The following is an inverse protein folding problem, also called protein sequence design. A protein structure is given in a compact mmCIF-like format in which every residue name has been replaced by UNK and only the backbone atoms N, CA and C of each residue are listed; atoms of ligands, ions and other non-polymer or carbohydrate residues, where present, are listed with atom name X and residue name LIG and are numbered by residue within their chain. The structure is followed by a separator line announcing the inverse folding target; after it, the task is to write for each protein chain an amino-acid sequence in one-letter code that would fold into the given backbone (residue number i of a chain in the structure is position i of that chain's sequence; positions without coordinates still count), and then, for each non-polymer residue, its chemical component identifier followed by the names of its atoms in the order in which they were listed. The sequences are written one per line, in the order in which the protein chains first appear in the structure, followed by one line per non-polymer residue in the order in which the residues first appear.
data_IF_611093867291
#
_entry.id   IF_611093867291
#
_cell.length_a   1.000
_cell.length_b   1.000
_cell.length_c   1.000
_cell.angle_alpha   90.00
_cell.angle_beta   90.00
_cell.angle_gamma   90.00
#
_symmetry.space_group_name_H-M   'P 1'
#
loop_
_entity.id
_entity.type
_entity.pdbx_description
1 polymer ?
#
# COMPACT_ATOMS: atom_id res chain seq x y z
N UNK A 1 -3.53 -11.86 -58.02
CA UNK A 1 -5.32 -12.69 -58.27
C UNK A 1 -6.31 -12.13 -57.36
N UNK A 2 -7.08 -10.99 -57.78
CA UNK A 2 -8.36 -11.66 -58.64
C UNK A 2 -9.19 -12.65 -58.21
N UNK A 3 -10.38 -11.85 -57.77
CA UNK A 3 -11.68 -12.11 -58.51
C UNK A 3 -12.58 -13.06 -58.20
N UNK A 4 -13.73 -13.08 -58.19
CA UNK A 4 -15.18 -12.32 -58.93
C UNK A 4 -16.08 -12.23 -57.66
N UNK A 5 -17.06 -11.35 -57.56
CA UNK A 5 -17.90 -10.50 -58.32
C UNK A 5 -19.09 -11.55 -58.39
N UNK A 6 -20.66 -11.41 -58.06
CA UNK A 6 -21.30 -10.08 -58.85
C UNK A 6 -22.76 -9.82 -58.41
N UNK A 7 -23.22 -8.57 -59.14
CA UNK A 7 -24.63 -7.95 -58.56
C UNK A 7 -25.37 -8.75 -59.70
N UNK A 8 -26.66 -8.48 -59.44
CA UNK A 8 -27.14 -7.55 -60.58
C UNK A 8 -28.01 -6.47 -60.58
N UNK A 9 -28.34 -5.66 -61.48
CA UNK A 9 -29.04 -4.44 -61.85
C UNK A 9 -30.33 -4.20 -62.31
N UNK A 10 -31.80 -3.78 -61.76
CA UNK A 10 -31.91 -2.35 -62.42
C UNK A 10 -32.52 -2.54 -63.71
N UNK A 11 -34.28 -2.74 -63.85
CA UNK A 11 -34.85 -2.10 -65.13
C UNK A 11 -35.91 -1.44 -64.77
N UNK A 12 -36.11 -0.51 -66.05
CA UNK A 12 -37.16 0.55 -65.69
C UNK A 12 -38.65 0.53 -66.59
N UNK A 13 -39.55 1.05 -66.30
CA UNK A 13 -39.96 2.22 -67.09
C UNK A 13 -41.39 2.27 -66.74
N UNK A 14 -42.12 3.95 -66.76
CA UNK A 14 -43.63 4.03 -67.58
C UNK A 14 -44.34 4.27 -65.60
N UNK A 15 -45.34 5.09 -66.01
CA UNK A 15 -45.54 6.68 -66.57
C UNK A 15 -46.95 7.67 -65.87
N UNK A 16 -47.12 8.80 -66.40
CA UNK A 16 -48.50 9.48 -66.09
C UNK A 16 -48.41 9.91 -64.49
N UNK A 17 -48.26 11.47 -64.59
CA UNK A 17 -49.35 12.71 -64.53
C UNK A 17 -50.45 12.57 -63.63
N UNK A 18 -50.49 13.52 -63.11
CA UNK A 18 -51.24 14.70 -63.17
C UNK A 18 -50.77 16.23 -62.00
N UNK A 19 -50.73 17.11 -62.29
CA UNK A 19 -50.02 18.65 -61.46
C UNK A 19 -51.53 19.31 -61.05
N UNK A 20 -51.70 19.52 -59.98
CA UNK A 20 -52.13 21.26 -59.84
C UNK A 20 -52.22 21.41 -58.12
N UNK A 21 -51.52 22.60 -57.52
CA UNK A 21 -51.40 24.01 -57.74
C UNK A 21 -52.42 24.87 -57.26
N UNK A 22 -52.14 25.37 -55.77
CA UNK A 22 -52.31 26.98 -55.10
C UNK A 22 -52.98 27.62 -54.35
N UNK A 23 -52.88 28.28 -53.44
CA UNK A 23 -53.31 29.53 -53.04
C UNK A 23 -54.89 29.32 -52.00
N UNK A 24 -54.89 30.22 -51.31
CA UNK A 24 -54.77 31.90 -50.45
C UNK A 24 -54.81 32.30 -49.38
N UNK A 25 -54.70 32.92 -48.27
CA UNK A 25 -55.17 33.56 -47.51
C UNK A 25 -56.31 34.64 -47.42
N UNK A 26 -56.82 34.76 -45.90
CA UNK A 26 -57.84 36.11 -45.24
C UNK A 26 -59.06 36.28 -44.50
N UNK A 27 -59.28 36.64 -43.83
CA UNK A 27 -59.67 37.38 -43.37
C UNK A 27 -61.63 36.57 -42.94
N UNK A 28 -62.61 36.75 -42.24
CA UNK A 28 -62.81 38.04 -41.27
C UNK A 28 -64.18 37.77 -40.70
N UNK A 29 -64.62 38.30 -38.91
CA UNK A 29 -65.48 38.72 -38.49
C UNK A 29 -67.22 38.22 -38.25
N UNK A 30 -67.46 37.93 -37.62
CA UNK A 30 -68.22 38.34 -36.50
C UNK A 30 -69.21 37.93 -35.88
N UNK A 31 -70.15 37.50 -34.51
CA UNK A 31 -69.35 38.64 -33.59
C UNK A 31 -70.91 38.32 -32.22
N UNK A 32 -70.83 38.80 -31.03
CA UNK A 32 -71.63 39.06 -29.93
C UNK A 32 -72.44 38.01 -29.53
N UNK A 33 -72.34 37.95 -27.87
CA UNK A 33 -73.14 38.39 -26.86
C UNK A 33 -72.20 38.58 -25.69
N UNK A 34 -71.95 40.03 -25.09
CA UNK A 34 -71.37 39.84 -24.44
C UNK A 34 -72.35 41.03 -23.46
N UNK A 35 -72.45 40.69 -22.65
CA UNK A 35 -73.20 41.69 -21.27
C UNK A 35 -73.68 41.30 -20.03
N UNK A 36 -73.67 40.07 -19.78
CA UNK A 36 -74.21 39.36 -18.35
C UNK A 36 -73.13 38.89 -17.63
N UNK A 37 -72.20 39.13 -17.69
CA UNK A 37 -70.76 38.64 -17.39
C UNK A 37 -70.03 39.22 -16.56
N UNK A 38 -70.21 40.84 -16.30
CA UNK A 38 -69.68 41.97 -16.11
C UNK A 38 -69.44 42.20 -14.47
N UNK A 39 -70.19 42.17 -13.66
CA UNK A 39 -70.37 42.33 -12.27
C UNK A 39 -69.55 41.14 -11.50
N UNK A 40 -70.19 39.68 -12.05
CA UNK A 40 -69.18 38.40 -11.34
C UNK A 40 -68.17 38.11 -11.81
N UNK A 41 -67.40 38.48 -12.57
CA UNK A 41 -66.05 38.20 -13.35
C UNK A 41 -64.60 39.18 -12.19
N UNK A 42 -65.18 40.43 -11.72
CA UNK A 42 -64.60 41.05 -11.09
C UNK A 42 -64.24 41.03 -9.75
N UNK A 43 -64.98 40.02 -8.98
CA UNK A 43 -64.64 39.75 -7.68
C UNK A 43 -63.91 38.18 -7.73
N UNK A 44 -64.57 37.61 -8.89
CA UNK A 44 -63.23 36.80 -8.91
C UNK A 44 -62.12 36.86 -9.62
N UNK A 45 -61.40 37.65 -10.48
CA UNK A 45 -59.84 38.31 -10.45
C UNK A 45 -59.69 39.21 -9.73
N UNK A 46 -60.40 39.40 -8.36
CA UNK A 46 -59.51 40.11 -7.69
C UNK A 46 -59.34 39.43 -6.54
N UNK A 47 -60.19 37.84 -6.07
CA UNK A 47 -59.80 37.21 -5.22
C UNK A 47 -58.68 36.35 -5.33
N UNK A 48 -58.61 36.14 -6.75
CA UNK A 48 -57.47 35.28 -7.51
C UNK A 48 -56.19 35.88 -7.92
N UNK A 49 -56.37 37.33 -8.02
CA UNK A 49 -55.36 38.09 -7.83
C UNK A 49 -54.28 38.28 -6.14
N UNK A 50 -55.35 38.38 -5.56
CA UNK A 50 -55.20 38.80 -4.07
C UNK A 50 -54.29 37.31 -3.62
N UNK A 51 -55.00 36.38 -3.65
CA UNK A 51 -54.27 35.02 -3.63
C UNK A 51 -53.30 34.42 -4.69
N UNK A 52 -53.07 34.88 -6.16
CA UNK A 52 -51.45 34.77 -6.28
C UNK A 52 -50.57 35.62 -5.84
N UNK A 53 -50.70 36.70 -5.82
CA UNK A 53 -50.12 37.74 -5.00
C UNK A 53 -49.72 37.67 -3.71
N UNK A 54 -50.60 36.67 -2.58
CA UNK A 54 -50.21 36.40 -1.30
C UNK A 54 -49.41 35.11 -1.53
N UNK A 55 -50.04 34.17 -2.67
CA UNK A 55 -49.16 32.94 -2.63
C UNK A 55 -47.62 33.17 -3.38
N UNK A 56 -47.00 34.29 -3.85
CA UNK A 56 -45.99 35.01 -4.74
C UNK A 56 -45.22 35.19 -3.51
N UNK A 57 -46.05 36.19 -2.47
CA UNK A 57 -45.52 36.70 -1.09
C UNK A 57 -44.79 36.21 -0.32
N UNK A 58 -45.66 34.44 0.03
CA UNK A 58 -45.30 33.78 1.42
C UNK A 58 -44.93 32.32 0.99
N UNK A 59 -44.20 32.45 -0.45
CA UNK A 59 -42.25 31.40 -0.69
C UNK A 59 -41.51 32.32 -0.28
N UNK A 60 -40.98 31.47 0.44
CA UNK A 60 -39.47 31.64 1.26
C UNK A 60 -38.49 31.42 -0.46
N UNK A 61 -37.49 32.05 -0.80
CA UNK A 61 -36.30 32.19 -1.59
C UNK A 61 -35.76 30.72 -1.74
N UNK A 62 -36.71 29.43 -2.10
CA UNK A 62 -36.06 28.19 -2.52
C UNK A 62 -34.81 28.27 -3.18
N UNK A 63 -33.80 28.71 -3.11
CA UNK A 63 -32.79 27.99 -4.17
C UNK A 63 -32.71 26.87 -4.50
N UNK A 64 -33.09 27.20 -5.49
CA UNK A 64 -32.63 25.93 -6.11
C UNK A 64 -31.04 25.21 -6.50
N UNK A 65 -30.55 24.80 -5.64
CA UNK A 65 -29.31 24.50 -5.95
C UNK A 65 -29.40 23.60 -7.45
N UNK A 66 -29.00 24.32 -8.30
CA UNK A 66 -29.23 23.64 -9.82
C UNK A 66 -28.60 22.47 -9.23
N UNK A 67 -28.50 21.37 -9.20
CA UNK A 67 -27.97 19.42 -9.22
C UNK A 67 -26.81 20.01 -10.42
N UNK A 68 -25.55 19.93 -9.77
CA UNK A 68 -24.36 20.26 -10.51
C UNK A 68 -24.72 18.82 -11.58
N UNK A 69 -24.95 19.37 -12.50
CA UNK A 69 -24.66 18.33 -13.62
C UNK A 69 -23.10 17.97 -13.59
N UNK A 70 -22.84 16.58 -12.68
CA UNK A 70 -21.66 15.86 -13.00
C UNK A 70 -22.05 15.84 -14.30
N UNK A 71 -21.17 17.02 -14.82
CA UNK A 71 -20.42 16.12 -16.17
C UNK A 71 -19.56 14.94 -15.51
N UNK A 72 -19.82 13.48 -16.31
CA UNK A 72 -19.62 12.51 -15.84
C UNK A 72 -18.08 12.25 -16.29
N UNK A 73 -17.12 13.48 -16.07
CA UNK A 73 -15.98 12.99 -15.96
C UNK A 73 -15.52 11.87 -14.82
N UNK A 74 -16.32 10.41 -15.31
CA UNK A 74 -15.30 10.05 -14.34
C UNK A 74 -14.39 9.41 -14.21
N UNK A 75 -13.75 9.96 -13.26
CA UNK A 75 -12.36 10.16 -12.56
C UNK A 75 -12.38 8.87 -11.75
N UNK A 76 -12.58 7.71 -12.03
CA UNK A 76 -12.28 6.62 -11.24
C UNK A 76 -11.00 7.08 -10.21
N UNK A 77 -11.59 7.82 -8.74
CA UNK A 77 -10.69 7.60 -7.95
C UNK A 77 -9.88 6.69 -7.47
N UNK A 78 -8.92 6.33 -8.03
CA UNK A 78 -7.79 5.17 -7.91
C UNK A 78 -7.92 4.86 -6.90
N UNK A 79 -7.95 3.74 -6.81
CA UNK A 79 -7.93 3.30 -4.87
C UNK A 79 -6.55 2.49 -4.62
N UNK A 80 -5.93 3.59 -3.91
CA UNK A 80 -4.88 3.13 -3.24
C UNK A 80 -4.21 2.11 -1.84
N UNK A 81 -3.57 1.68 -2.45
CA UNK A 81 -3.13 0.28 -0.63
C UNK A 81 -2.40 1.93 -0.09
N UNK A 82 -2.40 0.68 1.54
CA UNK A 82 -2.11 1.05 2.32
C UNK A 82 -0.40 1.56 2.04
N UNK A 83 0.09 0.87 1.48
CA UNK A 83 1.74 1.18 1.10
C UNK A 83 1.47 2.63 0.62
N UNK A 84 1.11 2.72 -0.94
CA UNK A 84 0.82 3.92 -1.75
C UNK A 84 0.33 5.11 -0.86
N UNK A 85 -0.68 4.98 -0.18
CA UNK A 85 -0.68 5.81 1.02
C UNK A 85 0.28 6.16 2.00
N UNK A 86 0.87 5.85 2.41
CA UNK A 86 1.37 5.79 3.50
C UNK A 86 3.04 6.13 2.81
N UNK A 87 3.75 5.51 1.51
CA UNK A 87 4.51 6.25 1.03
C UNK A 87 4.46 7.69 0.14
N UNK A 88 3.61 8.23 0.06
CA UNK A 88 2.99 9.72 -0.17
C UNK A 88 2.59 10.78 0.44
N UNK A 89 1.96 10.40 1.95
CA UNK A 89 2.50 10.99 3.06
C UNK A 89 3.78 10.99 3.17
N UNK A 90 4.83 10.56 3.89
CA UNK A 90 5.88 10.16 3.96
C UNK A 90 6.93 10.90 3.19
N UNK A 91 7.23 10.79 1.74
CA UNK A 91 7.69 11.33 0.81
C UNK A 91 7.80 12.99 0.84
N UNK A 92 8.91 13.58 1.55
CA UNK A 92 9.25 14.71 1.09
C UNK A 92 9.38 15.97 0.00
N UNK A 93 10.18 14.54 -0.88
CA UNK A 93 10.42 15.32 -2.29
C UNK A 93 10.04 14.97 -3.41
N UNK A 94 9.82 15.68 -4.59
CA UNK A 94 9.79 15.77 -5.72
C UNK A 94 10.53 16.02 -6.73
N UNK A 95 10.92 15.40 -7.87
CA UNK A 95 11.48 15.86 -9.31
C UNK A 95 10.58 14.64 -10.20
N UNK A 96 10.93 15.91 -11.18
CA UNK A 96 10.16 16.15 -12.77
C UNK A 96 8.76 15.22 -12.36
N UNK A 97 7.85 15.78 -11.50
CA UNK A 97 6.84 15.36 -11.17
C UNK A 97 6.71 13.77 -10.30
N UNK A 98 8.00 13.57 -10.03
CA UNK A 98 7.52 11.97 -9.04
C UNK A 98 7.95 12.25 -7.85
N UNK A 99 7.46 11.79 -7.17
CA UNK A 99 7.23 11.24 -5.76
C UNK A 99 8.87 10.58 -5.33
N UNK A 100 9.61 11.01 -4.19
CA UNK A 100 10.68 10.42 -3.73
C UNK A 100 10.85 11.04 -2.35
N UNK A 101 11.19 9.73 -1.35
CA UNK A 101 11.40 9.54 -0.35
C UNK A 101 12.80 9.80 -0.19
N UNK A 102 13.42 10.69 1.20
CA UNK A 102 14.73 10.59 1.39
C UNK A 102 14.72 9.23 2.45
N UNK A 103 16.40 9.27 2.86
CA UNK A 103 16.83 8.04 3.61
C UNK A 103 15.92 8.19 5.09
N UNK A 104 15.88 9.59 5.60
CA UNK A 104 15.12 9.85 6.34
C UNK A 104 13.60 9.72 6.58
N UNK A 105 12.76 10.30 5.23
CA UNK A 105 11.68 10.04 5.12
C UNK A 105 11.37 8.13 5.46
N UNK A 106 12.15 7.40 4.69
CA UNK A 106 12.23 6.16 4.92
C UNK A 106 11.68 5.45 6.14
N UNK A 107 12.87 5.72 7.21
CA UNK A 107 13.15 5.24 8.50
C UNK A 107 11.69 6.08 9.36
N UNK A 108 11.55 7.18 9.01
CA UNK A 108 10.10 7.82 9.93
C UNK A 108 9.12 6.90 9.44
N UNK A 109 8.70 6.92 8.33
CA UNK A 109 7.78 5.82 7.84
C UNK A 109 7.61 4.36 8.01
N UNK A 110 8.46 3.89 8.73
CA UNK A 110 8.98 2.81 9.04
C UNK A 110 8.70 2.38 11.19
N UNK A 111 9.28 3.68 11.33
CA UNK A 111 8.58 4.03 12.82
C UNK A 111 7.71 4.81 13.43
N UNK A 112 7.84 5.93 12.84
CA UNK A 112 6.57 6.79 13.10
C UNK A 112 4.94 6.74 13.02
N UNK A 113 3.98 7.49 13.52
CA UNK A 113 3.10 7.04 12.68
C UNK A 113 2.41 8.30 11.39
N UNK A 114 3.06 8.86 12.20
CA UNK A 114 2.62 10.16 11.34
C UNK A 114 4.05 11.04 10.79
N UNK A 115 4.15 12.16 9.68
CA UNK A 115 5.04 12.32 8.93
C UNK A 115 5.77 13.50 10.13
N UNK A 116 6.70 14.18 9.96
CA UNK A 116 7.28 15.19 10.41
C UNK A 116 6.28 16.86 10.23
N UNK A 117 5.70 17.28 10.75
CA UNK A 117 5.29 18.93 9.83
C UNK A 117 6.14 19.46 8.83
N UNK A 118 4.98 19.68 7.44
CA UNK A 118 5.69 20.17 6.53
C UNK A 118 4.61 21.01 5.90
N UNK A 119 5.14 21.92 5.44
CA UNK A 119 4.23 22.80 4.52
C UNK A 119 4.01 22.30 3.11
N UNK A 120 4.98 22.25 2.38
CA UNK A 120 5.30 21.73 1.17
C UNK A 120 6.25 20.68 1.06
N UNK A 121 6.01 20.08 -0.21
CA UNK A 121 6.91 18.94 -0.91
C UNK A 121 7.90 19.63 -1.29
N UNK A 122 9.59 19.08 -1.41
CA UNK A 122 10.53 19.76 -2.09
C UNK A 122 10.26 19.53 -2.98
N UNK A 123 10.68 20.78 -4.12
CA UNK A 123 10.86 20.02 -5.32
C UNK A 123 12.35 20.36 -5.56
N UNK A 124 13.27 19.39 -6.27
CA UNK A 124 14.70 19.08 -6.56
C UNK A 124 15.02 19.77 -8.00
N UNK A 125 16.10 20.02 -7.93
CA UNK A 125 16.93 20.34 -9.06
C UNK A 125 17.89 19.66 -9.48
N UNK A 126 18.42 19.67 -10.69
CA UNK A 126 19.50 18.49 -10.59
C UNK A 126 20.78 18.63 -10.37
N UNK A 127 21.38 20.21 -9.91
CA UNK A 127 22.14 19.80 -9.48
C UNK A 127 22.27 19.52 -7.62
N UNK A 128 21.03 19.83 -7.06
CA UNK A 128 20.93 19.18 -6.05
C UNK A 128 20.94 17.63 -5.51
N UNK A 129 20.19 16.80 -6.87
CA UNK A 129 20.88 15.42 -7.01
C UNK A 129 22.19 14.98 -6.90
N UNK A 130 22.48 15.72 -7.95
CA UNK A 130 24.28 15.78 -7.93
C UNK A 130 24.87 15.52 -6.73
N UNK A 131 24.40 16.46 -6.15
CA UNK A 131 25.42 16.85 -4.66
C UNK A 131 24.93 15.35 -3.64
N UNK A 132 23.46 15.04 -3.88
CA UNK A 132 22.64 14.07 -3.17
C UNK A 132 24.08 12.42 -3.84
N UNK A 133 23.92 12.47 -5.20
CA UNK A 133 24.88 11.52 -5.25
C UNK A 133 25.99 10.94 -5.37
N UNK A 134 26.49 12.52 -4.93
CA UNK A 134 27.94 12.39 -4.65
C UNK A 134 28.40 11.93 -3.49
N UNK A 135 26.98 12.25 -2.39
CA UNK A 135 27.25 11.81 -0.82
C UNK A 135 26.94 10.61 -0.37
N UNK A 136 26.61 9.69 -1.54
CA UNK A 136 26.29 8.16 -1.28
C UNK A 136 27.54 7.56 -1.13
N UNK A 137 27.72 6.46 -0.07
CA UNK A 137 28.90 5.72 0.22
C UNK A 137 28.70 4.38 -0.76
N UNK A 138 30.00 3.84 -1.43
CA UNK A 138 29.49 2.83 -2.34
C UNK A 138 29.48 1.98 -1.54
N UNK A 139 29.22 1.05 -2.03
CA UNK A 139 28.94 -0.50 -1.54
C UNK A 139 29.77 -1.21 0.08
N UNK A 140 30.95 -1.02 -0.71
CA UNK A 140 32.06 -1.28 0.18
C UNK A 140 32.05 -0.73 1.80
N UNK A 141 31.36 0.50 1.55
CA UNK A 141 31.82 1.33 3.03
C UNK A 141 30.27 0.99 3.64
N UNK A 142 29.08 0.42 3.15
CA UNK A 142 28.03 -0.09 3.97
C UNK A 142 28.44 0.16 5.63
N UNK A 143 27.27 0.48 6.22
CA UNK A 143 27.17 0.39 7.72
C UNK A 143 25.96 0.33 8.35
N UNK A 144 25.86 -0.13 9.49
CA UNK A 144 24.29 -0.48 9.75
C UNK A 144 23.66 1.02 10.45
N UNK A 145 24.29 2.30 9.93
CA UNK A 145 24.19 3.68 10.47
C UNK A 145 23.48 4.63 8.47
N UNK A 146 23.62 3.86 8.09
CA UNK A 146 23.54 4.47 6.56
C UNK A 146 22.82 5.47 6.05
N UNK A 147 21.40 4.96 6.28
CA UNK A 147 20.22 5.81 6.48
C UNK A 147 20.55 6.99 7.15
N UNK A 148 21.05 6.77 8.37
CA UNK A 148 20.72 7.69 9.58
C UNK A 148 21.70 8.81 9.21
N UNK A 149 22.65 8.37 8.51
CA UNK A 149 24.24 9.37 7.88
C UNK A 149 23.75 10.12 6.73
N UNK A 150 23.01 9.43 5.96
CA UNK A 150 22.83 10.17 4.58
C UNK A 150 21.42 10.94 5.34
N UNK A 151 20.78 10.77 6.07
CA UNK A 151 20.00 11.82 6.37
C UNK A 151 18.87 12.38 5.16
N UNK A 152 18.74 13.39 4.93
CA UNK A 152 17.86 14.00 3.66
C UNK A 152 19.00 14.09 2.18
N UNK A 153 20.32 13.55 2.15
CA UNK A 153 21.31 12.90 0.94
C UNK A 153 21.11 12.19 0.21
N UNK A 154 19.84 11.94 -0.05
CA UNK A 154 19.32 10.86 -1.21
C UNK A 154 17.70 10.61 -1.33
N UNK A 155 17.66 9.68 -2.52
CA UNK A 155 16.32 9.85 -3.03
C UNK A 155 16.01 7.73 -2.99
N UNK A 156 14.86 7.53 -2.53
CA UNK A 156 14.05 6.39 -3.06
C UNK A 156 12.75 6.69 -3.52
N UNK A 157 12.79 5.85 -4.32
CA UNK A 157 11.72 5.31 -4.97
C UNK A 157 10.38 4.92 -4.22
N UNK A 158 9.27 4.57 -4.95
CA UNK A 158 8.55 4.01 -4.45
C UNK A 158 8.23 1.91 -4.66
N UNK A 159 8.99 1.83 -5.54
CA UNK A 159 9.28 0.36 -6.20
C UNK A 159 10.62 -0.19 -4.97
N UNK A 160 11.85 0.96 -4.75
CA UNK A 160 12.73 0.42 -3.59
C UNK A 160 11.89 0.31 -2.75
N UNK A 161 11.01 1.54 -2.27
CA UNK A 161 10.13 1.31 -0.74
C UNK A 161 9.88 0.41 -0.43
N UNK A 162 8.89 -0.28 -1.50
CA UNK A 162 8.47 -1.92 -1.00
C UNK A 162 9.48 -2.79 -1.30
N UNK A 163 10.78 -2.56 -1.94
CA UNK A 163 11.92 -3.47 -1.74
C UNK A 163 12.46 -3.73 -0.10
N UNK A 164 12.89 -2.37 0.01
CA UNK A 164 12.96 -2.33 1.75
C UNK A 164 12.22 -2.93 2.56
N UNK A 165 10.53 -2.33 2.65
CA UNK A 165 9.71 -3.24 3.45
C UNK A 165 9.74 -4.44 3.38
N UNK A 166 10.24 -4.72 2.11
CA UNK A 166 10.38 -6.31 2.12
C UNK A 166 11.41 -7.56 2.60
N UNK A 167 12.52 -6.67 2.61
CA UNK A 167 13.74 -6.80 3.59
C UNK A 167 13.98 -7.03 5.10
N UNK A 168 12.78 -5.84 5.77
CA UNK A 168 13.12 -5.73 6.88
C UNK A 168 12.38 -7.14 8.01
N UNK A 169 11.60 -7.66 7.54
CA UNK A 169 10.67 -9.22 7.52
C UNK A 169 11.75 -10.13 7.23
N UNK A 170 12.49 -10.22 6.49
CA UNK A 170 13.08 -11.81 6.03
C UNK A 170 13.85 -12.30 6.56
N UNK A 171 13.50 -13.58 7.11
CA UNK A 171 14.93 -14.73 7.85
C UNK A 171 16.04 -14.18 7.04
N UNK A 172 17.03 -14.96 7.52
CA UNK A 172 18.17 -15.14 7.09
C UNK A 172 18.20 -15.83 5.77
N UNK A 173 17.53 -17.45 6.09
CA UNK A 173 17.67 -18.38 5.12
C UNK A 173 17.08 -17.36 3.56
N UNK A 174 15.97 -16.41 4.02
CA UNK A 174 15.21 -16.26 2.58
C UNK A 174 16.20 -15.02 1.98
N UNK A 175 17.24 -14.54 2.43
CA UNK A 175 18.06 -13.72 1.61
C UNK A 175 18.56 -14.39 0.11
N UNK A 176 19.14 -15.43 0.28
CA UNK A 176 19.34 -16.53 -0.77
C UNK A 176 18.15 -16.64 -1.64
N UNK A 177 17.03 -16.77 -1.39
CA UNK A 177 15.67 -16.95 -1.97
C UNK A 177 15.30 -15.61 -2.79
N UNK A 178 16.02 -14.57 -2.19
CA UNK A 178 15.43 -13.29 -2.64
C UNK A 178 16.76 -12.77 -3.74
N UNK A 179 18.12 -13.18 -3.48
CA UNK A 179 19.17 -12.53 -4.67
C UNK A 179 18.44 -13.36 -6.04
N UNK A 180 18.20 -14.68 -5.58
CA UNK A 180 18.10 -15.54 -6.64
C UNK A 180 17.07 -15.38 -7.50
N UNK A 181 15.91 -14.43 -6.70
CA UNK A 181 14.86 -13.86 -7.33
C UNK A 181 15.46 -12.42 -8.48
N UNK A 182 16.29 -12.32 -8.24
CA UNK A 182 17.09 -11.23 -8.74
C UNK A 182 18.18 -11.61 -9.93
N UNK A 183 19.14 -12.47 -9.72
CA UNK A 183 19.78 -13.01 -10.58
C UNK A 183 19.16 -13.97 -11.70
N UNK A 184 18.88 -13.18 -12.29
CA UNK A 184 17.76 -14.14 -13.38
C UNK A 184 18.98 -14.98 -14.54
N UNK A 185 20.28 -14.73 -14.97
CA UNK A 185 20.95 -15.49 -15.60
C UNK A 185 21.96 -16.55 -15.22
N UNK A 186 21.37 -16.50 -13.43
CA UNK A 186 22.04 -17.44 -12.29
C UNK A 186 23.55 -17.40 -11.94
N UNK A 187 24.28 -16.34 -12.46
CA UNK A 187 25.74 -15.79 -12.35
C UNK A 187 26.47 -15.70 -11.31
N UNK A 188 25.37 -15.96 -10.39
CA UNK A 188 25.22 -15.50 -8.52
C UNK A 188 26.02 -13.63 -8.60
N UNK A 189 25.36 -13.17 -9.21
CA UNK A 189 25.38 -11.75 -9.28
C UNK A 189 24.39 -10.93 -9.77
N UNK A 190 23.98 -9.62 -9.21
CA UNK A 190 22.82 -8.93 -9.57
C UNK A 190 23.58 -7.52 -10.74
N UNK A 191 23.05 -7.48 -11.81
CA UNK A 191 23.61 -6.10 -12.15
C UNK A 191 22.58 -5.28 -12.37
N UNK A 192 22.58 -4.10 -12.52
CA UNK A 192 21.46 -2.99 -12.47
C UNK A 192 20.52 -3.04 -13.40
N UNK A 193 20.09 -3.49 -14.92
CA UNK A 193 19.51 -3.81 -15.65
C UNK A 193 18.44 -5.00 -14.35
N UNK A 194 19.06 -6.35 -13.86
CA UNK A 194 18.39 -7.02 -13.12
C UNK A 194 17.50 -6.75 -11.95
N UNK A 195 18.42 -5.67 -11.15
CA UNK A 195 17.38 -5.20 -10.16
C UNK A 195 16.13 -3.95 -10.74
N UNK A 196 16.67 -3.64 -12.51
CA UNK A 196 15.09 -2.85 -12.44
C UNK A 196 14.00 -4.04 -13.03
N UNK A 197 14.51 -4.96 -13.26
CA UNK A 197 13.31 -5.96 -13.29
C UNK A 197 12.14 -5.80 -12.05
N UNK A 198 12.47 -5.50 -10.84
CA UNK A 198 11.65 -5.21 -9.83
C UNK A 198 10.90 -4.54 -10.14
N UNK A 199 10.82 -3.63 -10.48
CA UNK A 199 10.07 -2.24 -10.98
C UNK A 199 8.97 -2.43 -12.24
N UNK A 200 9.68 -3.61 -13.25
CA UNK A 200 8.52 -4.11 -14.27
C UNK A 200 7.64 -5.14 -13.80
N UNK A 201 8.15 -5.80 -12.30
CA UNK A 201 6.93 -6.90 -11.59
C UNK A 201 6.14 -6.26 -11.06
N UNK A 202 6.49 -4.93 -10.61
CA UNK A 202 5.48 -4.04 -9.15
C UNK A 202 4.76 -3.58 -10.01
N UNK A 203 4.92 -2.83 -11.39
CA UNK A 203 4.12 -1.83 -12.32
C UNK A 203 2.96 -3.12 -12.75
N UNK A 204 3.41 -4.13 -13.23
CA UNK A 204 2.94 -5.29 -13.65
C UNK A 204 1.42 -5.58 -12.61
N UNK A 205 2.20 -5.59 -11.69
CA UNK A 205 0.99 -6.22 -10.52
C UNK A 205 0.26 -4.65 -10.10
N UNK A 206 0.64 -3.80 -10.41
CA UNK A 206 -0.16 -2.77 -10.34
C UNK A 206 -1.17 -2.23 -11.43
N UNK A 207 -0.67 -3.00 -12.47
CA UNK A 207 -2.25 -2.88 -13.89
C UNK A 207 -3.02 -3.93 -13.85
N UNK A 208 -2.49 -5.18 -13.24
CA UNK A 208 -3.49 -6.12 -13.12
C UNK A 208 -4.69 -5.41 -11.79
N UNK A 209 -4.40 -4.77 -10.97
CA UNK A 209 -5.04 -4.32 -10.11
C UNK A 209 -6.06 -2.82 -10.56
N UNK A 210 -5.40 -2.40 -11.09
CA UNK A 210 -5.87 -1.49 -11.86
C UNK A 210 -6.95 -1.22 -12.79
N UNK A 211 -6.87 -2.40 -13.81
CA UNK A 211 -8.00 -3.24 -14.53
C UNK A 211 -7.75 -1.87 -16.24
N UNK A 212 -6.49 -1.42 -16.16
CA UNK A 212 -5.76 -1.07 -17.08
C UNK A 212 -5.43 -1.64 -18.34
N UNK A 213 -5.27 -3.59 -18.21
CA UNK A 213 -5.27 -4.13 -19.94
C UNK A 213 -5.01 -5.35 -19.40
N UNK A 214 -6.24 -6.55 -19.83
CA UNK A 214 -6.13 -7.71 -20.16
C UNK A 214 -5.07 -8.19 -20.00
N UNK A 215 -5.62 -9.58 -19.56
CA UNK A 215 -4.61 -10.99 -19.43
C UNK A 215 -3.80 -10.83 -19.91
N UNK A 216 -4.37 -11.20 -21.08
CA UNK A 216 -3.60 -11.86 -22.04
C UNK A 216 -2.48 -10.65 -22.63
N UNK A 217 -2.64 -9.38 -22.51
CA UNK A 217 -1.54 -8.15 -23.04
C UNK A 217 -0.62 -8.61 -21.94
N UNK A 218 -0.75 -8.82 -20.38
CA UNK A 218 -0.36 -8.51 -19.33
C UNK A 218 0.89 -9.65 -19.31
N UNK A 219 0.22 -11.05 -19.93
CA UNK A 219 1.00 -12.48 -20.50
C UNK A 219 2.12 -11.99 -21.21
N UNK A 220 1.56 -11.41 -22.25
CA UNK A 220 2.77 -11.38 -23.40
C UNK A 220 4.38 -9.58 -23.69
N UNK A 221 3.76 -8.94 -22.53
CA UNK A 221 4.50 -8.01 -21.76
C UNK A 221 5.86 -9.37 -20.57
N UNK A 222 5.53 -10.23 -20.41
CA UNK A 222 6.17 -11.03 -19.70
C UNK A 222 7.34 -12.00 -20.60
N UNK A 223 6.92 -12.21 -21.83
CA UNK A 223 7.63 -13.53 -22.26
C UNK A 223 9.08 -13.17 -23.58
N UNK A 224 9.01 -11.86 -23.74
CA UNK A 224 10.31 -11.20 -24.62
C UNK A 224 10.08 -9.84 -24.34
N UNK A 225 11.38 -9.89 -24.00
CA UNK A 225 12.36 -8.65 -24.41
C UNK A 225 13.36 -8.05 -23.18
N UNK A 226 14.98 -8.17 -23.56
CA UNK A 226 16.05 -8.12 -22.79
C UNK A 226 16.75 -6.38 -23.52
N UNK A 227 16.35 -5.45 -23.69
CA UNK A 227 16.84 -4.52 -23.91
C UNK A 227 16.52 -3.41 -22.88
N UNK A 228 17.43 -1.96 -22.66
CA UNK A 228 17.24 -1.24 -21.90
C UNK A 228 15.81 -0.19 -22.64
N UNK A 229 15.68 -0.53 -24.12
CA UNK A 229 14.98 0.05 -24.60
C UNK A 229 13.49 -0.39 -24.73
N UNK A 230 13.55 -1.52 -25.05
CA UNK A 230 12.11 -2.22 -24.79
C UNK A 230 11.20 -2.39 -23.38
N UNK A 231 11.92 -1.98 -22.27
CA UNK A 231 11.52 -1.52 -21.19
C UNK A 231 10.69 -0.34 -21.11
N UNK A 232 11.61 0.25 -22.21
CA UNK A 232 10.56 1.87 -22.32
C UNK A 232 8.69 2.36 -22.61
N UNK A 233 8.52 1.34 -23.33
CA UNK A 233 6.97 1.50 -23.43
C UNK A 233 6.18 0.70 -22.59
N UNK A 234 6.48 0.37 -21.15
CA UNK A 234 5.66 -0.08 -19.92
C UNK A 234 5.54 0.70 -19.06
N UNK A 235 5.77 1.91 -19.00
CA UNK A 235 5.63 2.66 -18.19
C UNK A 235 3.97 3.41 -18.04
N UNK A 236 3.83 3.27 -16.95
CA UNK A 236 2.45 3.75 -17.01
C UNK A 236 2.17 5.09 -16.03
N UNK A 237 2.18 6.77 -16.48
CA UNK A 237 2.23 7.74 -16.22
C UNK A 237 0.76 8.15 -15.16
N UNK A 238 0.43 7.36 -13.85
CA UNK A 238 -0.21 7.21 -12.97
C UNK A 238 -0.15 8.90 -12.45
N UNK A 239 -1.57 9.47 -12.36
CA UNK A 239 -1.39 11.04 -12.18
C UNK A 239 -1.25 10.75 -10.30
N UNK A 240 -0.39 10.25 -10.35
CA UNK A 240 0.22 10.42 -8.69
C UNK A 240 1.85 10.21 -8.49
N UNK A 241 2.28 9.64 -9.90
CA UNK A 241 3.97 9.84 -9.94
C UNK A 241 4.64 8.96 -9.29
N UNK A 242 4.09 7.63 -9.16
CA UNK A 242 4.64 6.30 -8.09
C UNK A 242 4.85 5.18 -8.94
N UNK A 243 4.43 5.18 -9.87
CA UNK A 243 5.09 4.23 -10.97
C UNK A 243 5.93 4.33 -12.46
N UNK A 244 6.31 5.81 -12.43
CA UNK A 244 7.42 6.24 -13.47
C UNK A 244 8.47 5.27 -13.26
N UNK A 245 9.00 5.34 -14.57
CA UNK A 245 10.33 4.90 -14.65
C UNK A 245 11.13 6.16 -13.73
N UNK A 246 12.84 5.76 -12.69
CA UNK A 246 13.20 6.72 -12.37
C UNK A 246 14.12 7.27 -13.50
N UNK A 247 13.61 8.48 -13.76
CA UNK A 247 14.18 9.64 -14.33
C UNK A 247 15.91 9.68 -14.23
N UNK A 248 15.85 9.20 -13.15
CA UNK A 248 17.44 9.91 -12.32
C UNK A 248 18.00 8.63 -11.60
N UNK A 249 19.21 8.08 -11.28
CA UNK A 249 19.67 6.89 -10.43
C UNK A 249 19.23 7.38 -9.11
N UNK A 250 18.68 6.50 -8.68
CA UNK A 250 18.13 6.31 -7.17
C UNK A 250 19.77 6.38 -6.17
N UNK A 251 19.38 6.43 -4.60
CA UNK A 251 20.05 5.81 -3.91
C UNK A 251 20.64 4.86 -3.58
N UNK A 252 19.65 3.82 -3.88
CA UNK A 252 20.28 2.07 -3.94
C UNK A 252 20.93 1.90 -4.81
N UNK A 253 20.59 2.67 -6.65
CA UNK A 253 21.34 2.20 -7.73
C UNK A 253 22.46 2.68 -7.69
N UNK A 254 22.91 4.01 -6.90
CA UNK A 254 24.42 4.51 -7.14
C UNK A 254 24.97 3.47 -6.10
N UNK A 255 24.25 3.43 -4.72
CA UNK A 255 25.08 2.55 -3.77
C UNK A 255 25.64 1.08 -4.31
N UNK A 256 24.65 0.44 -4.80
CA UNK A 256 25.16 -1.32 -5.43
C UNK A 256 25.88 -0.95 -6.35
N UNK A 257 25.38 -0.28 -7.62
CA UNK A 257 26.14 -0.50 -8.94
C UNK A 257 27.33 0.32 -9.18
N UNK A 258 27.68 1.87 -8.22
CA UNK A 258 28.73 2.87 -8.15
C UNK A 258 27.53 3.78 -9.16
N UNK A 259 28.32 4.61 -8.88
CA UNK A 259 27.79 6.14 -9.98
C UNK A 259 27.93 5.66 -11.24
N UNK A 260 28.61 4.89 -12.03
CA UNK A 260 28.70 4.79 -13.49
C UNK A 260 27.86 3.61 -13.79
N UNK A 261 27.17 2.72 -12.15
CA UNK A 261 26.03 1.60 -12.93
C UNK A 261 26.64 0.66 -13.51
N UNK A 262 27.87 0.54 -13.62
CA UNK A 262 28.81 -0.53 -14.00
C UNK A 262 29.34 -1.95 -13.03
N UNK A 263 29.02 -1.52 -11.63
CA UNK A 263 29.34 -2.21 -11.05
C UNK A 263 28.23 -3.83 -10.79
N UNK A 264 28.92 -4.83 -10.38
CA UNK A 264 27.99 -5.83 -9.52
C UNK A 264 27.77 -6.05 -8.41
N UNK A 265 26.58 -6.45 -8.38
CA UNK A 265 25.87 -7.06 -6.97
C UNK A 265 26.22 -8.07 -6.33
N UNK A 266 27.04 -9.01 -5.46
CA UNK A 266 27.40 -10.33 -5.16
C UNK A 266 26.59 -10.15 -3.76
N UNK A 267 26.20 -11.71 -3.38
CA UNK A 267 25.23 -12.08 -2.55
C UNK A 267 25.74 -11.87 -1.52
N UNK A 268 27.34 -11.96 -0.63
CA UNK A 268 27.66 -11.33 0.58
C UNK A 268 27.64 -9.87 0.97
N UNK A 269 27.25 -9.24 -0.03
CA UNK A 269 27.27 -7.66 -0.31
C UNK A 269 25.74 -7.48 -0.12
N UNK A 270 24.96 -7.47 -0.61
CA UNK A 270 23.01 -7.84 -0.80
C UNK A 270 23.02 -8.40 0.96
N UNK A 271 23.86 -9.63 1.30
CA UNK A 271 22.98 -10.10 3.08
C UNK A 271 23.65 -9.06 3.40
N UNK A 272 24.84 -8.39 3.66
CA UNK A 272 25.25 -7.51 4.51
C UNK A 272 24.69 -6.38 4.70
N UNK A 273 24.26 -5.89 3.04
CA UNK A 273 23.58 -4.53 3.19
C UNK A 273 22.04 -5.07 3.61
N UNK A 274 21.41 -6.43 3.41
CA UNK A 274 19.83 -6.77 4.23
C UNK A 274 20.03 -6.53 5.78
N UNK A 275 21.14 -7.25 6.34
CA UNK A 275 21.57 -7.46 8.00
C UNK A 275 21.58 -6.08 8.44
N UNK A 276 22.22 -4.82 7.70
CA UNK A 276 22.83 -3.69 7.91
C UNK A 276 21.35 -2.90 8.39
N UNK A 277 20.53 -2.80 7.40
CA UNK A 277 18.90 -2.43 7.57
C UNK A 277 18.35 -2.53 8.45
N UNK A 278 18.25 -4.33 8.44
CA UNK A 278 17.49 -4.51 9.40
C UNK A 278 17.99 -4.30 10.78
N UNK A 279 19.25 -4.32 11.05
CA UNK A 279 20.01 -3.70 12.53
C UNK A 279 19.13 -1.79 12.18
N UNK A 280 19.51 -1.31 11.42
CA UNK A 280 19.26 0.03 12.05
C UNK A 280 18.21 0.48 11.76
N UNK A 281 16.77 -0.19 11.74
CA UNK A 281 15.82 0.34 11.60
C UNK A 281 15.15 -0.36 13.25
N UNK A 282 15.80 -1.15 13.36
CA UNK A 282 15.58 -2.84 14.67
C UNK A 282 16.43 -1.40 15.98
N UNK A 283 17.62 -0.62 15.88
CA UNK A 283 17.95 0.09 16.90
C UNK A 283 17.31 1.34 16.57
N UNK A 284 16.66 2.02 15.78
CA UNK A 284 15.53 3.17 16.00
C UNK A 284 14.54 2.68 16.63
N UNK A 285 13.71 1.52 16.75
CA UNK A 285 12.97 0.92 17.23
C UNK A 285 13.04 1.32 18.65
N UNK A 286 13.95 0.33 18.87
CA UNK A 286 15.00 0.17 20.23
C UNK A 286 14.66 1.59 21.49
N UNK A 287 15.28 2.41 20.28
CA UNK A 287 15.67 4.04 21.22
C UNK A 287 14.18 4.71 21.24
N UNK A 288 13.02 4.56 20.11
CA UNK A 288 12.16 5.36 20.21
C UNK A 288 11.70 5.04 22.05
N UNK A 289 11.52 3.29 22.23
CA UNK A 289 11.05 3.24 23.83
C UNK A 289 12.26 3.44 24.65
N UNK A 290 13.17 2.88 24.60
CA UNK A 290 14.79 3.48 25.74
C UNK A 290 14.44 4.63 26.76
N UNK A 291 14.42 5.83 25.49
CA UNK A 291 14.14 7.16 25.83
C UNK A 291 15.75 7.92 26.43
N UNK A 292 16.55 6.98 26.02
CA UNK A 292 17.95 7.52 25.91
C UNK A 292 18.48 6.93 27.33
N UNK A 293 17.90 5.92 27.88
CA UNK A 293 18.59 4.76 28.58
C UNK A 293 18.94 3.84 28.15
N UNK A 294 20.06 3.26 28.79
CA UNK A 294 20.88 1.44 28.12
C UNK A 294 20.00 0.37 28.03
N UNK A 295 18.81 0.54 28.73
CA UNK A 295 17.68 -0.65 28.66
C UNK A 295 16.55 -0.13 28.75
N UNK A 296 15.99 -0.84 27.76
CA UNK A 296 14.12 -0.78 27.53
C UNK A 296 13.44 -1.20 29.20
N UNK A 297 12.49 -0.59 29.26
CA UNK A 297 11.89 -1.42 30.58
C UNK A 297 11.11 -3.01 30.09
N UNK A 298 10.80 -3.79 30.81
CA UNK A 298 9.67 -4.92 29.85
C UNK A 298 8.20 -4.76 29.90
N UNK A 299 8.45 -3.53 30.35
CA UNK A 299 6.38 -3.23 29.91
C UNK A 299 6.52 -2.46 28.70
N UNK A 300 7.76 -1.84 28.34
CA UNK A 300 8.18 -1.61 27.23
C UNK A 300 7.83 -2.60 25.78
N UNK A 301 9.11 -3.32 26.28
CA UNK A 301 8.71 -4.53 25.44
C UNK A 301 7.90 -4.95 25.39
N UNK A 302 7.11 -5.35 26.58
CA UNK A 302 6.25 -6.04 26.14
C UNK A 302 4.79 -5.43 25.15
N UNK A 303 4.36 -3.77 25.17
CA UNK A 303 4.26 -3.11 24.84
C UNK A 303 4.75 -3.06 23.20
N UNK A 304 6.10 -2.74 23.00
CA UNK A 304 6.51 -3.54 21.20
C UNK A 304 6.18 -4.36 21.00
N UNK A 305 5.83 -5.85 21.53
CA UNK A 305 5.50 -6.51 21.14
C UNK A 305 4.06 -6.97 20.32
N UNK A 306 2.83 -6.11 21.26
CA UNK A 306 1.63 -6.14 21.17
C UNK A 306 1.13 -5.27 19.93
N UNK A 307 2.31 -3.87 19.56
CA UNK A 307 1.93 -2.82 19.20
C UNK A 307 0.93 -3.50 18.07
N UNK A 308 0.99 -4.47 17.60
CA UNK A 308 0.80 -4.80 15.57
C UNK A 308 -0.34 -5.74 16.00
N UNK A 309 -0.84 -6.59 17.27
CA UNK A 309 -1.82 -7.78 17.28
C UNK A 309 -2.78 -7.17 17.40
N UNK A 310 -4.02 -7.70 17.09
CA UNK A 310 -5.23 -7.60 17.26
C UNK A 310 -5.80 -7.82 18.28
N UNK A 311 -5.37 -7.19 19.62
CA UNK A 311 -5.92 -7.56 21.03
C UNK A 311 -6.95 -6.41 21.09
N UNK A 312 -8.26 -6.65 21.28
CA UNK A 312 -8.95 -5.57 22.65
C UNK A 312 -8.16 -4.63 23.46
N UNK A 313 -9.11 -3.34 23.95
CA UNK A 313 -8.26 -2.90 25.14
C UNK A 313 -7.91 -3.50 26.24
N UNK A 314 -9.14 -4.70 26.74
CA UNK A 314 -8.59 -5.14 28.14
C UNK A 314 -8.20 -6.23 27.95
N UNK A 315 -7.95 -7.35 26.73
CA UNK A 315 -6.75 -8.15 26.72
C UNK A 315 -5.55 -7.28 26.61
N UNK A 316 -5.39 -6.55 25.51
CA UNK A 316 -3.81 -5.79 25.84
C UNK A 316 -3.75 -5.66 27.29
N UNK A 317 -4.92 -4.59 28.07
CA UNK A 317 -4.40 -4.16 29.61
C UNK A 317 -3.96 -5.76 30.32
N UNK A 318 -4.47 -6.61 29.99
CA UNK A 318 -4.38 -8.32 31.12
C UNK A 318 -3.08 -8.92 30.99
N UNK A 319 -2.28 -8.55 29.35
CA UNK A 319 -0.86 -8.86 29.77
C UNK A 319 0.21 -7.90 29.96
N UNK A 320 -0.16 -6.43 29.60
CA UNK A 320 0.43 -5.67 30.68
C UNK A 320 0.61 -5.52 32.09
N UNK A 321 -0.39 -6.26 32.87
CA UNK A 321 -0.46 -6.41 34.45
C UNK A 321 0.28 -7.32 34.45
N UNK A 322 0.36 -8.17 33.80
CA UNK A 322 0.99 -9.86 34.27
C UNK A 322 2.36 -9.65 34.49
N UNK A 323 3.38 -8.39 33.56
CA UNK A 323 4.46 -8.44 33.68
C UNK A 323 4.39 -7.72 34.66
N UNK A 324 3.86 -6.40 34.92
CA UNK A 324 3.76 -5.57 36.27
C UNK A 324 3.36 -6.36 37.52
N UNK A 325 3.17 -7.30 37.84
CA UNK A 325 3.16 -8.16 39.15
C UNK A 325 4.31 -8.91 39.09
N UNK A 326 5.18 -9.51 37.61
CA UNK A 326 6.61 -9.56 37.85
C UNK A 326 7.60 -9.35 38.25
N UNK A 327 7.67 -8.24 39.18
CA UNK A 327 9.02 -7.25 39.95
C UNK A 327 10.19 -7.82 39.74
N UNK A 328 10.30 -9.18 40.04
CA UNK A 328 11.56 -9.76 39.95
C UNK A 328 12.09 -9.77 38.53
N UNK A 329 11.34 -9.37 37.27
CA UNK A 329 11.44 -9.12 36.07
C UNK A 329 12.24 -7.76 35.98
N UNK A 330 11.79 -6.72 36.53
CA UNK A 330 12.83 -5.60 36.37
C UNK A 330 14.17 -5.24 35.99
N UNK A 331 14.67 -5.88 35.20
CA UNK A 331 16.08 -5.84 35.26
C UNK A 331 16.63 -4.77 34.02
N UNK A 332 15.78 -4.67 32.91
CA UNK A 332 15.90 -4.41 31.91
C UNK A 332 16.56 -4.95 30.74
N UNK A 333 15.23 -5.00 29.34
CA UNK A 333 15.80 -5.50 28.30
C UNK A 333 17.06 -5.11 27.54
N UNK A 334 18.29 -5.37 26.91
CA UNK A 334 19.15 -4.59 26.69
C UNK A 334 19.29 -5.04 25.07
N UNK A 335 19.76 -3.78 24.14
CA UNK A 335 19.53 -3.90 23.10
C UNK A 335 19.83 -5.12 22.04
N UNK A 336 21.08 -5.90 22.79
CA UNK A 336 21.67 -7.60 22.37
C UNK A 336 20.39 -8.40 22.59
N UNK A 337 19.80 -8.15 23.45
CA UNK A 337 18.68 -9.42 23.72
C UNK A 337 17.49 -8.89 23.14
N UNK A 338 16.90 -7.88 22.50
CA UNK A 338 16.04 -7.26 21.95
C UNK A 338 16.82 -7.78 20.55
N UNK A 339 17.40 -7.54 20.02
CA UNK A 339 18.05 -8.05 18.63
C UNK A 339 17.69 -9.42 18.63
N UNK A 340 18.51 -10.51 19.18
CA UNK A 340 18.48 -12.03 19.20
C UNK A 340 16.71 -12.15 19.66
N UNK A 341 15.99 -11.65 20.42
CA UNK A 341 14.60 -12.03 19.88
C UNK A 341 14.27 -11.40 18.87
N UNK A 342 14.28 -10.71 18.04
CA UNK A 342 13.42 -10.30 17.04
C UNK A 342 14.40 -10.85 15.82
N UNK A 343 15.44 -11.19 15.93
CA UNK A 343 15.67 -12.51 14.83
C UNK A 343 15.32 -13.42 15.02
N UNK A 344 14.87 -14.49 15.75
CA UNK A 344 13.66 -15.32 16.49
C UNK A 344 12.49 -15.16 15.63
N UNK A 345 11.85 -14.48 15.62
CA UNK A 345 10.47 -13.91 15.14
C UNK A 345 10.48 -13.31 14.02
N UNK A 346 11.34 -13.15 13.02
CA UNK A 346 11.75 -13.14 11.62
C UNK A 346 12.04 -14.82 11.21
N UNK A 347 12.05 -15.81 12.10
CA UNK A 347 11.99 -16.99 11.88
C UNK A 347 10.87 -17.70 12.70
N UNK A 348 9.73 -17.23 12.87
CA UNK A 348 8.98 -17.61 13.39
C UNK A 348 7.74 -18.93 12.50
N UNK A 349 7.93 -18.52 11.30
CA UNK A 349 7.35 -20.11 10.44
C UNK A 349 8.14 -20.89 10.72
N UNK A 350 9.12 -20.79 10.65
CA UNK A 350 9.96 -22.26 10.99
C UNK A 350 9.59 -23.04 12.36
N UNK A 351 9.75 -21.86 13.64
CA UNK A 351 9.63 -21.97 14.77
C UNK A 351 8.10 -23.01 15.26
N UNK A 352 6.86 -22.59 13.97
CA UNK A 352 5.75 -22.85 14.30
C UNK A 352 5.87 -24.18 13.41
N UNK A 353 6.43 -24.46 12.78
CA UNK A 353 6.36 -25.84 12.45
C UNK A 353 6.76 -27.17 13.07
N UNK A 354 7.65 -26.94 13.78
CA UNK A 354 8.00 -26.97 15.20
C UNK A 354 7.02 -27.46 16.25
N UNK A 355 6.35 -26.21 16.79
CA UNK A 355 5.16 -26.35 17.16
C UNK A 355 4.03 -26.99 17.37
N UNK A 356 3.73 -27.07 16.03
CA UNK A 356 2.40 -27.67 15.40
C UNK A 356 2.81 -29.17 15.78
N UNK A 357 4.30 -29.94 16.10
CA UNK A 357 4.64 -31.35 16.25
C UNK A 357 3.93 -31.54 17.64
N UNK A 358 4.15 -30.85 18.25
CA UNK A 358 4.10 -30.54 19.64
C UNK A 358 2.29 -30.49 19.99
N UNK A 359 1.64 -29.37 19.35
CA UNK A 359 -0.02 -29.19 19.14
C UNK A 359 -0.39 -30.97 19.31
N UNK A 360 -0.25 -31.37 17.81
CA UNK A 360 -0.69 -32.37 17.37
C UNK A 360 -0.48 -33.54 18.53
N UNK A 361 0.40 -33.79 19.80
CA UNK A 361 0.41 -34.54 20.40
C UNK A 361 -0.43 -33.73 21.56
N UNK A 362 -1.09 -32.73 21.82
CA UNK A 362 -1.72 -31.90 22.98
C UNK A 362 -0.84 -32.05 23.94
N UNK A 363 0.61 -31.65 23.70
CA UNK A 363 1.79 -31.38 24.86
C UNK A 363 1.89 -29.65 24.75
N UNK A 364 2.07 -29.02 25.56
CA UNK A 364 2.41 -27.93 25.62
C UNK A 364 4.02 -27.59 25.77
N UNK A 365 4.87 -26.17 25.46
CA UNK A 365 6.25 -26.66 25.45
C UNK A 365 6.25 -25.90 26.67
N UNK A 366 7.19 -26.67 27.40
CA UNK A 366 8.17 -26.26 28.64
C UNK A 366 9.14 -25.21 27.72
N UNK A 367 10.01 -24.12 29.26
CA UNK A 367 10.43 -23.17 28.69
C UNK A 367 12.00 -23.92 28.02
N UNK A 368 12.46 -24.82 28.47
CA UNK A 368 13.72 -25.15 28.29
C UNK A 368 13.71 -26.01 26.84
N UNK A 369 12.37 -26.23 26.34
CA UNK A 369 12.08 -27.14 24.91
C UNK A 369 12.09 -26.23 23.82
N UNK A 370 11.25 -24.82 24.47
CA UNK A 370 10.98 -23.46 23.46
C UNK A 370 12.77 -23.06 23.66
N UNK A 371 13.60 -22.95 24.15
CA UNK A 371 14.74 -21.93 24.28
C UNK A 371 15.62 -23.57 23.21
N UNK A 372 15.36 -25.00 23.56
CA UNK A 372 16.15 -25.38 22.71
C UNK A 372 15.53 -25.30 20.98
N UNK A 373 14.48 -25.40 20.75
CA UNK A 373 13.84 -24.82 19.42
C UNK A 373 14.02 -23.49 18.71
N UNK A 374 14.12 -22.51 19.57
CA UNK A 374 14.63 -20.96 19.12
C UNK A 374 15.99 -20.85 19.01
N UNK A 375 16.91 -22.48 19.44
CA UNK A 375 18.48 -22.55 19.16
C UNK A 375 18.90 -22.77 17.66
N UNK A 376 17.66 -24.13 17.84
CA UNK A 376 18.09 -24.79 16.61
C UNK A 376 17.04 -23.76 15.00
N UNK A 377 16.04 -23.15 15.28
CA UNK A 377 15.73 -21.81 14.00
C UNK A 377 16.51 -20.83 14.11
N UNK A 378 17.39 -20.22 14.93
CA UNK A 378 18.46 -18.89 15.03
C UNK A 378 19.61 -19.26 14.22
N UNK A 379 20.03 -20.71 15.34
CA UNK A 379 21.22 -21.07 15.37
C UNK A 379 22.08 -19.85 16.79
N UNK A 380 20.88 -19.43 17.22
CA UNK A 380 21.44 -18.47 18.43
C UNK A 380 20.79 -18.73 20.40
N UNK A 381 20.61 -18.30 21.20
CA UNK A 381 20.26 -18.81 22.53
C UNK A 381 19.93 -17.14 23.26
N UNK A 382 18.23 -17.46 23.45
CA UNK A 382 17.81 -15.92 24.36
C UNK A 382 18.68 -15.98 25.57
N UNK A 383 18.86 -15.07 25.81
CA UNK A 383 19.13 -14.71 27.35
C UNK A 383 17.69 -15.30 28.03
N UNK A 384 17.96 -15.58 29.22
CA UNK A 384 17.07 -16.51 30.23
C UNK A 384 15.82 -15.47 30.91
N UNK A 385 16.63 -14.31 31.26
CA UNK A 385 15.74 -12.92 31.40
C UNK A 385 14.83 -12.74 30.75
N UNK A 386 14.80 -12.60 29.23
CA UNK A 386 14.34 -12.42 27.99
C UNK A 386 13.06 -13.60 27.76
N UNK A 387 13.66 -14.61 28.32
CA UNK A 387 12.78 -16.42 28.19
C UNK A 387 11.86 -15.83 29.24
N UNK A 388 12.08 -15.58 30.39
CA UNK A 388 11.31 -15.62 31.76
C UNK A 388 10.57 -14.14 31.63
N UNK A 389 10.63 -13.32 30.44
CA UNK A 389 9.73 -12.19 30.38
C UNK A 389 8.39 -12.55 29.17
N UNK A 390 8.90 -13.35 28.22
CA UNK A 390 7.99 -13.92 27.13
C UNK A 390 7.33 -14.63 28.00
N UNK A 391 7.49 -15.50 28.53
CA UNK A 391 6.68 -16.46 29.44
C UNK A 391 6.02 -16.17 30.66
N UNK A 392 6.09 -14.84 30.84
CA UNK A 392 5.40 -14.20 32.43
C UNK A 392 4.32 -13.06 31.20
N UNK A 393 4.66 -13.02 30.17
CA UNK A 393 3.64 -12.36 29.59
C UNK A 393 2.50 -13.30 28.87
N UNK A 394 3.01 -14.18 28.03
CA UNK A 394 1.81 -15.17 27.41
C UNK A 394 1.63 -16.26 28.35
N UNK A 395 2.27 -17.22 29.34
CA UNK A 395 1.44 -18.02 29.50
C UNK A 395 0.21 -17.47 30.47
N UNK A 396 -0.83 -17.60 30.37
CA UNK A 396 -1.90 -17.26 30.36
C UNK A 396 -2.94 -18.26 31.88
N UNK A 397 -2.48 -19.35 31.66
CA UNK A 397 -3.05 -20.36 33.23
C UNK A 397 -1.87 -20.72 34.42
N UNK A 398 -0.65 -19.86 33.76
CA UNK A 398 0.29 -19.88 34.76
C UNK A 398 0.96 -21.53 34.97
N UNK A 399 0.77 -22.47 33.98
CA UNK A 399 1.38 -23.76 34.23
C UNK A 399 2.76 -23.37 34.06
N UNK A 400 3.72 -22.82 33.61
CA UNK A 400 4.90 -22.18 32.55
C UNK A 400 5.29 -22.85 32.05
N UNK A 401 4.28 -23.20 31.10
CA UNK A 401 4.41 -23.59 29.36
C UNK A 401 4.00 -22.60 28.36
N UNK A 402 3.80 -22.70 27.65
CA UNK A 402 3.58 -21.79 26.24
C UNK A 402 3.04 -22.87 25.39
N UNK A 403 1.47 -22.74 25.16
CA UNK A 403 0.93 -23.57 24.27
C UNK A 403 1.09 -22.37 23.04
N UNK A 404 0.44 -23.43 21.57
CA UNK A 404 0.25 -22.28 20.26
C UNK A 404 -0.80 -21.25 20.27
N UNK A 405 -1.77 -21.54 20.50
CA UNK A 405 -2.62 -20.12 20.80
C UNK A 405 -2.23 -18.89 21.53
N UNK A 406 -1.30 -19.05 22.45
CA UNK A 406 -0.59 -18.37 23.31
C UNK A 406 0.37 -17.49 22.81
N UNK A 407 1.04 -17.73 21.80
CA UNK A 407 2.43 -17.42 21.72
C UNK A 407 2.41 -17.62 19.88
N UNK A 408 2.30 -18.31 19.50
CA UNK A 408 2.15 -18.24 17.94
C UNK A 408 1.19 -17.26 16.66
N UNK A 409 -0.19 -17.42 17.52
CA UNK A 409 -1.08 -17.12 16.92
C UNK A 409 -1.09 -15.37 16.89
N UNK A 410 -0.23 -14.97 18.23
CA UNK A 410 -0.17 -13.28 18.24
C UNK A 410 1.06 -12.73 17.87
N UNK A 411 2.17 -13.64 17.96
CA UNK A 411 3.17 -13.25 17.10
C UNK A 411 3.37 -13.42 15.83
N UNK A 412 2.38 -13.63 14.90
CA UNK A 412 2.10 -13.93 13.32
C UNK A 412 1.82 -13.09 12.67
N UNK A 413 0.34 -12.48 13.64
CA UNK A 413 0.34 -11.61 13.41
C UNK A 413 0.77 -9.94 13.77
N UNK A 414 1.92 -9.80 14.27
CA UNK A 414 2.92 -8.56 14.71
C UNK A 414 3.75 -8.78 13.77
N UNK A 415 4.61 -10.21 13.35
CA UNK A 415 5.68 -10.26 12.61
C UNK A 415 5.54 -9.47 10.85
N UNK A 416 3.89 -9.17 10.86
CA UNK A 416 3.40 -8.74 9.28
C UNK A 416 3.46 -6.89 9.78
N UNK A 417 4.07 -6.23 10.89
CA UNK A 417 3.67 -5.00 11.22
C UNK A 417 2.40 -4.43 10.22
N UNK A 418 0.87 -5.20 10.94
CA UNK A 418 -0.10 -4.51 11.11
C UNK A 418 -0.47 -4.47 9.20
N UNK A 419 0.60 -4.82 8.37
CA UNK A 419 0.02 -5.11 6.66
C UNK A 419 -0.52 -6.19 6.27
N UNK A 420 -0.65 -7.29 6.56
CA UNK A 420 -1.48 -8.84 6.60
C UNK A 420 -3.17 -8.22 7.07
N UNK A 421 -3.45 -6.97 7.78
CA UNK A 421 -4.83 -6.93 8.22
C UNK A 421 -6.10 -7.03 7.20
N UNK A 422 -5.85 -6.75 5.74
CA UNK A 422 -6.93 -6.52 4.86
C UNK A 422 -6.97 -8.01 4.28
N UNK A 423 -6.38 -9.58 4.66
CA UNK A 423 -6.67 -10.58 3.83
C UNK A 423 -8.13 -11.56 4.45
N UNK A 424 -8.07 -10.89 5.72
CA UNK A 424 -9.52 -11.15 6.66
C UNK A 424 -10.68 -10.71 6.32
N UNK A 425 -10.53 -9.16 6.01
CA UNK A 425 -11.66 -8.16 5.81
C UNK A 425 -12.27 -8.48 4.22
N UNK A 426 -11.03 -8.57 3.03
CA UNK A 426 -11.21 -8.98 1.82
C UNK A 426 -12.02 -9.86 1.73
N UNK A 427 -11.81 -11.55 2.61
CA UNK A 427 -12.22 -12.62 2.77
C UNK A 427 -13.85 -12.41 2.96
N UNK A 428 -14.01 -11.93 4.19
CA UNK A 428 -15.36 -10.86 4.86
C UNK A 428 -16.48 -10.49 3.65
N UNK A 429 -15.52 -9.54 2.96
CA UNK A 429 -16.39 -8.49 1.53
C UNK A 429 -16.55 -9.53 0.53
N UNK A 430 -16.04 -11.01 0.38
CA UNK A 430 -15.42 -11.72 -1.07
C UNK A 430 -17.32 -12.26 -0.60
N UNK A 431 -17.25 -13.13 0.70
CA UNK A 431 -18.02 -13.68 1.19
C UNK A 431 -19.57 -12.95 1.42
N UNK A 432 -19.73 -11.76 1.54
CA UNK A 432 -20.53 -10.90 1.72
C UNK A 432 -20.47 -10.63 -0.09
N UNK A 433 -19.97 -10.29 -0.78
CA UNK A 433 -20.57 -10.43 -2.17
C UNK A 433 -20.97 -11.70 -2.57
N UNK A 434 -20.37 -12.67 -2.40
CA UNK A 434 -21.19 -14.25 -2.81
C UNK A 434 -22.31 -14.09 -2.86
N UNK A 435 -22.37 -14.18 -1.32
CA UNK A 435 -24.25 -14.19 -0.22
C UNK A 435 -25.16 -13.07 -1.08
N UNK A 436 -24.66 -11.80 -1.66
CA UNK A 436 -25.41 -10.72 -2.47
C UNK A 436 -25.40 -11.52 -3.52
N UNK A 437 -24.78 -11.74 -4.37
CA UNK A 437 -25.00 -12.67 -6.03
C UNK A 437 -25.93 -13.82 -5.41
N UNK A 438 -25.63 -14.59 -5.15
CA UNK A 438 -26.51 -15.27 -4.73
C UNK A 438 -28.27 -15.17 -4.73
N UNK A 439 -28.60 -14.31 -3.42
CA UNK A 439 -29.51 -13.49 -2.98
C UNK A 439 -29.89 -12.95 -4.69
N UNK A 440 -29.32 -12.35 -5.12
CA UNK A 440 -29.47 -11.58 -6.60
C UNK A 440 -30.37 -13.57 -7.50
N UNK A 441 -29.61 -14.19 -7.61
CA UNK A 441 -30.26 -15.26 -8.64
C UNK A 441 -30.97 -16.26 -8.01
N UNK A 442 -31.52 -16.03 -7.15
CA UNK A 442 -33.06 -16.32 -6.27
C UNK A 442 -33.96 -15.08 -6.53
#
# INVERSE_FOLDING_TARGET
MANLMRLPCRVSSSSRHFRAVTRSYNSWCSGREVKKWRNNAGLVAAVSIAFLVGYKYSRPDMVHAKARKKEEEGQKAVKLTMRERRFIKFASVEYDGQLYMTPQDFLDSVIEAEPRPRLKRRVLTDKELEVMRNSIPPLRHGSPHMFRNLRDKGIISYTEYLFLLSILIKPKSGFRIAFNMFDTDGNERVDKTEFLVMEKVFSHAWRGRHGTETKEKLELLTERQTTPEDIQVQYIDDEQGLQRRHAVDTSLMVHFFGRDGINELKYEDFKQFMENLQYEVLELEYHEFSKGREAISELDFAKILLRYTHLDTEEYDKYLDRILINSELQKGITFDEFRHFYQFLNNIDDFAIAMRMYTLADHPISKSEFQRAVKICTGTVLSDHTMDTVFALFDEDGDGQLSYTEFIAIMKDRLHRGFKSQQRLKRLRAFTSCIKQEMKSR
#
